data_IF_783144074590
#
_entry.id   IF_783144074590
#
_cell.length_a   1.000
_cell.length_b   1.000
_cell.length_c   1.000
_cell.angle_alpha   90.00
_cell.angle_beta   90.00
_cell.angle_gamma   90.00
#
_symmetry.space_group_name_H-M   'P 1'
#
loop_
_entity.id
_entity.type
_entity.pdbx_description
1 polymer ?
#
# COMPACT_ATOMS: atom_id res chain seq x y z
N UNK A 1 -35.97 -21.28 2.96
CA UNK A 1 -35.20 -21.03 1.60
C UNK A 1 -33.86 -21.92 2.10
N UNK A 2 -33.35 -22.64 1.21
CA UNK A 2 -32.37 -24.14 1.52
C UNK A 2 -31.06 -23.17 1.99
N UNK A 3 -30.85 -23.05 2.63
CA UNK A 3 -29.17 -22.14 3.30
C UNK A 3 -28.25 -23.13 2.32
N UNK A 4 -28.03 -24.60 2.06
CA UNK A 4 -27.10 -24.73 1.38
C UNK A 4 -26.76 -24.56 -0.02
N UNK A 5 -28.28 -24.05 -0.87
CA UNK A 5 -28.82 -23.78 -2.02
C UNK A 5 -28.05 -22.39 -1.75
N UNK A 6 -28.29 -21.21 -1.03
CA UNK A 6 -27.95 -20.42 -1.51
C UNK A 6 -26.55 -19.60 -1.17
N UNK A 7 -25.87 -20.95 -0.27
CA UNK A 7 -24.39 -20.53 0.21
C UNK A 7 -24.05 -21.16 -1.32
N UNK A 8 -24.23 -22.01 -2.30
CA UNK A 8 -23.93 -22.58 -3.33
C UNK A 8 -24.03 -21.32 -4.57
N UNK A 9 -24.80 -20.67 -4.49
CA UNK A 9 -25.29 -19.78 -5.40
C UNK A 9 -24.05 -18.55 -5.57
N UNK A 10 -24.35 -18.59 -4.21
CA UNK A 10 -23.49 -17.06 -3.99
C UNK A 10 -22.17 -17.07 -3.94
N UNK A 11 -21.51 -18.75 -3.69
CA UNK A 11 -20.20 -18.62 -4.14
C UNK A 11 -19.68 -18.78 -5.66
N UNK A 12 -20.90 -19.30 -6.54
CA UNK A 12 -20.82 -19.32 -8.02
C UNK A 12 -20.84 -17.71 -8.84
N UNK A 13 -22.01 -16.66 -7.96
CA UNK A 13 -22.17 -15.62 -8.56
C UNK A 13 -20.96 -14.51 -8.28
N UNK A 14 -20.65 -14.43 -7.15
CA UNK A 14 -19.51 -13.82 -6.39
C UNK A 14 -17.74 -14.46 -7.13
N UNK A 15 -18.25 -15.79 -7.93
CA UNK A 15 -16.99 -16.53 -7.91
C UNK A 15 -15.94 -16.52 -6.68
N UNK A 16 -16.44 -17.25 -5.67
CA UNK A 16 -15.23 -17.14 -4.56
C UNK A 16 -14.34 -18.30 -4.66
N UNK A 17 -14.61 -18.83 -5.03
CA UNK A 17 -13.92 -20.48 -5.53
C UNK A 17 -13.84 -21.39 -6.09
N UNK A 18 -12.95 -22.01 -6.82
CA UNK A 18 -13.61 -23.12 -7.71
C UNK A 18 -13.44 -24.71 -7.10
N UNK A 19 -14.22 -25.76 -7.70
CA UNK A 19 -14.67 -27.08 -6.78
C UNK A 19 -13.26 -27.43 -6.47
N UNK A 20 -12.20 -27.48 -6.88
CA UNK A 20 -11.26 -28.15 -7.35
C UNK A 20 -10.27 -27.14 -5.90
N UNK A 21 -10.43 -25.70 -5.50
CA UNK A 21 -10.06 -25.27 -4.33
C UNK A 21 -9.49 -26.17 -3.22
N UNK A 22 -8.61 -25.58 -2.37
CA UNK A 22 -8.26 -26.15 -1.41
C UNK A 22 -8.57 -25.29 -0.46
N UNK A 23 -9.19 -25.27 0.86
CA UNK A 23 -10.38 -24.58 1.95
C UNK A 23 -9.66 -24.57 3.03
N UNK A 24 -9.26 -23.66 3.57
CA UNK A 24 -8.79 -23.58 5.10
C UNK A 24 -10.04 -22.83 5.68
N UNK A 25 -10.34 -23.26 6.36
CA UNK A 25 -11.88 -22.82 7.18
C UNK A 25 -11.34 -22.23 9.13
N UNK A 26 -11.25 -20.95 8.81
CA UNK A 26 -11.32 -20.40 10.83
C UNK A 26 -12.15 -20.78 11.35
N UNK A 27 -12.12 -21.50 12.42
CA UNK A 27 -12.98 -21.75 12.97
C UNK A 27 -12.31 -21.56 14.53
N UNK A 28 -13.56 -20.93 14.93
CA UNK A 28 -13.44 -20.38 16.34
C UNK A 28 -14.25 -21.53 17.44
N UNK A 29 -15.15 -22.41 16.89
CA UNK A 29 -15.87 -22.84 17.94
C UNK A 29 -17.45 -22.54 18.09
N UNK A 30 -17.83 -21.37 17.70
CA UNK A 30 -18.90 -20.36 17.95
C UNK A 30 -19.86 -21.08 16.28
N UNK A 31 -21.30 -20.71 16.71
CA UNK A 31 -22.13 -21.11 15.62
C UNK A 31 -22.20 -20.96 14.39
N UNK A 32 -21.68 -19.59 13.70
CA UNK A 32 -20.95 -19.56 12.38
C UNK A 32 -19.97 -20.06 11.29
N UNK A 33 -19.02 -19.99 12.53
CA UNK A 33 -18.23 -20.98 11.93
C UNK A 33 -18.06 -22.80 12.00
N UNK A 34 -19.34 -23.09 13.05
CA UNK A 34 -19.65 -24.51 12.63
C UNK A 34 -20.51 -24.49 11.46
N UNK A 35 -21.24 -23.36 11.25
CA UNK A 35 -22.31 -23.80 9.86
C UNK A 35 -21.37 -23.13 8.77
N UNK A 36 -20.60 -22.60 8.82
CA UNK A 36 -19.51 -22.41 7.62
C UNK A 36 -19.11 -23.87 7.11
N UNK A 37 -18.53 -24.91 8.61
CA UNK A 37 -18.14 -26.00 8.34
C UNK A 37 -18.91 -27.11 7.84
N UNK A 38 -19.42 -27.15 8.03
CA UNK A 38 -21.03 -27.60 7.76
C UNK A 38 -21.55 -28.02 6.11
N UNK A 39 -21.74 -26.63 6.08
CA UNK A 39 -21.84 -26.37 4.57
C UNK A 39 -21.05 -26.42 3.73
N UNK A 40 -19.59 -26.35 3.95
CA UNK A 40 -18.37 -26.33 2.85
C UNK A 40 -18.52 -28.06 2.57
N UNK A 41 -19.10 -29.19 3.68
CA UNK A 41 -18.76 -30.37 3.77
C UNK A 41 -20.07 -31.31 3.06
N UNK A 42 -21.02 -30.69 3.18
CA UNK A 42 -22.03 -30.92 2.35
C UNK A 42 -21.90 -30.48 0.77
N UNK A 43 -21.27 -29.35 0.77
CA UNK A 43 -21.15 -29.02 -0.53
C UNK A 43 -19.86 -29.79 -1.32
N UNK A 44 -19.61 -30.78 -0.80
CA UNK A 44 -18.35 -31.99 -1.44
C UNK A 44 -16.78 -30.95 -1.59
N UNK A 45 -16.60 -29.99 -0.85
CA UNK A 45 -15.42 -29.64 -1.01
C UNK A 45 -14.18 -29.83 -0.19
N UNK A 46 -12.96 -29.87 -0.36
CA UNK A 46 -11.36 -30.20 0.00
C UNK A 46 -11.29 -29.38 1.02
N UNK A 47 -11.03 -29.11 2.47
CA UNK A 47 -11.50 -28.61 3.20
C UNK A 47 -10.24 -29.11 4.40
N UNK A 48 -9.74 -28.03 5.42
CA UNK A 48 -9.15 -28.08 6.80
C UNK A 48 -9.43 -26.83 7.40
N UNK A 49 -9.41 -27.45 8.98
CA UNK A 49 -9.92 -26.67 9.76
C UNK A 49 -8.58 -25.60 10.36
N UNK A 50 -8.54 -24.58 10.54
CA UNK A 50 -7.78 -23.95 11.11
C UNK A 50 -7.53 -23.18 12.77
N UNK A 51 -7.52 -23.42 13.43
CA UNK A 51 -8.17 -22.92 15.31
C UNK A 51 -6.78 -22.21 16.04
N UNK A 52 -7.19 -20.85 16.32
CA UNK A 52 -6.14 -19.85 16.69
C UNK A 52 -6.67 -20.04 18.74
N UNK A 53 -5.67 -20.62 18.87
CA UNK A 53 -6.05 -20.64 20.38
C UNK A 53 -4.97 -19.50 21.23
N UNK A 54 -5.66 -18.36 21.59
CA UNK A 54 -5.45 -17.08 21.91
C UNK A 54 -4.77 -16.83 23.74
N UNK A 55 -5.34 -18.01 24.39
CA UNK A 55 -5.06 -18.27 25.88
C UNK A 55 -5.67 -17.44 26.26
N UNK A 56 -6.22 -16.47 26.40
CA UNK A 56 -6.90 -15.20 27.06
C UNK A 56 -7.98 -15.60 28.18
N UNK A 57 -8.91 -16.78 27.49
CA UNK A 57 -9.55 -17.05 29.01
C UNK A 57 -9.38 -18.65 29.57
N UNK A 58 -8.54 -18.88 29.99
CA UNK A 58 -7.83 -19.94 30.36
C UNK A 58 -9.05 -21.44 30.48
N UNK A 59 -9.29 -22.33 30.90
CA UNK A 59 -10.46 -23.19 30.62
C UNK A 59 -11.37 -23.38 29.51
N UNK A 60 -11.57 -21.93 29.60
CA UNK A 60 -12.51 -21.67 28.59
C UNK A 60 -12.24 -21.89 27.08
N UNK A 61 -10.79 -21.09 27.09
CA UNK A 61 -9.78 -21.67 25.51
C UNK A 61 -9.52 -22.80 25.03
N UNK A 62 -9.20 -23.84 25.95
CA UNK A 62 -8.62 -25.00 26.20
C UNK A 62 -10.16 -25.72 25.84
N UNK A 63 -11.57 -25.64 26.10
CA UNK A 63 -12.63 -26.34 26.24
C UNK A 63 -13.42 -25.87 24.15
N UNK A 64 -13.00 -25.02 23.95
CA UNK A 64 -13.11 -24.64 22.25
C UNK A 64 -12.39 -24.89 21.93
N UNK A 65 -10.61 -25.40 22.10
CA UNK A 65 -9.78 -26.23 21.05
C UNK A 65 -10.08 -27.54 21.12
N UNK A 66 -10.37 -28.00 21.86
CA UNK A 66 -11.23 -29.81 22.09
C UNK A 66 -12.52 -29.56 21.35
N UNK A 67 -13.16 -28.96 21.48
CA UNK A 67 -14.49 -28.81 21.03
C UNK A 67 -14.28 -28.70 19.30
N UNK A 68 -13.44 -27.79 18.98
CA UNK A 68 -12.91 -27.62 17.48
C UNK A 68 -12.23 -28.97 17.08
N UNK A 69 -11.51 -29.73 17.66
CA UNK A 69 -10.27 -31.07 17.39
C UNK A 69 -11.81 -31.94 16.85
N UNK A 70 -12.23 -32.13 17.74
CA UNK A 70 -13.49 -33.29 17.72
C UNK A 70 -14.59 -32.77 16.61
N UNK A 71 -14.75 -31.38 16.43
CA UNK A 71 -16.00 -31.36 15.56
C UNK A 71 -14.72 -31.67 13.49
N UNK A 72 -13.55 -31.28 13.57
CA UNK A 72 -12.16 -31.61 12.12
C UNK A 72 -12.58 -33.06 11.93
N UNK A 73 -12.33 -33.61 13.58
CA UNK A 73 -12.23 -35.67 13.70
C UNK A 73 -13.73 -35.75 12.84
N UNK A 74 -14.90 -35.47 13.55
CA UNK A 74 -15.96 -35.72 13.03
C UNK A 74 -16.24 -35.61 11.61
N UNK A 75 -15.67 -34.09 10.82
CA UNK A 75 -15.56 -33.94 9.54
C UNK A 75 -15.00 -34.59 8.59
N UNK A 76 -13.93 -35.24 9.27
CA UNK A 76 -12.60 -35.91 8.44
C UNK A 76 -12.05 -35.07 7.57
N UNK A 77 -11.93 -34.02 8.48
CA UNK A 77 -11.06 -32.62 7.98
C UNK A 77 -9.43 -32.32 8.59
N UNK A 78 -8.39 -32.13 7.99
CA UNK A 78 -7.31 -32.10 8.68
C UNK A 78 -7.29 -31.36 9.63
N UNK A 79 -6.82 -31.02 10.76
CA UNK A 79 -6.82 -29.76 11.78
C UNK A 79 -5.15 -29.19 12.12
N UNK A 80 -5.40 -27.83 11.61
CA UNK A 80 -4.38 -27.33 12.16
C UNK A 80 -4.80 -26.46 13.50
N UNK A 81 -3.99 -26.56 14.44
CA UNK A 81 -3.95 -25.69 15.83
C UNK A 81 -2.43 -24.77 16.21
N UNK A 82 -2.57 -23.52 16.21
CA UNK A 82 -1.81 -22.69 16.96
C UNK A 82 -2.03 -22.11 17.80
N UNK A 83 -1.32 -22.50 19.21
CA UNK A 83 -1.56 -21.30 20.41
C UNK A 83 -0.93 -20.17 20.28
N UNK A 84 -1.27 -18.91 20.70
CA UNK A 84 -0.46 -17.53 21.00
C UNK A 84 -0.43 -16.90 22.68
N UNK A 85 1.02 -16.69 23.01
CA UNK A 85 1.01 -15.31 23.74
C UNK A 85 0.43 -14.06 23.41
N UNK A 86 -0.50 -13.94 23.30
CA UNK A 86 -1.54 -12.86 22.75
C UNK A 86 -1.21 -11.42 23.98
N UNK A 87 -1.02 -11.91 24.91
CA UNK A 87 -0.84 -10.99 26.01
C UNK A 87 0.65 -10.46 25.93
N UNK A 88 1.33 -11.04 26.11
CA UNK A 88 2.99 -10.75 25.55
C UNK A 88 3.40 -10.12 25.05
N UNK A 89 2.47 -10.29 23.18
CA UNK A 89 2.35 -9.57 22.30
C UNK A 89 1.86 -8.24 22.61
N UNK A 90 1.11 -8.23 22.66
CA UNK A 90 0.34 -6.81 22.97
C UNK A 90 0.86 -6.06 23.78
N UNK A 91 1.67 -6.39 24.65
CA UNK A 91 2.55 -5.22 25.40
C UNK A 91 3.78 -4.95 24.89
N UNK A 92 4.93 -5.72 24.53
CA UNK A 92 5.30 -5.44 23.23
C UNK A 92 5.29 -4.65 22.61
N UNK A 93 4.17 -5.14 21.89
CA UNK A 93 3.94 -4.03 20.49
C UNK A 93 3.02 -2.26 21.18
N UNK A 94 2.27 -2.76 21.96
CA UNK A 94 1.69 -1.43 22.38
C UNK A 94 0.32 -1.26 21.95
N UNK A 95 -0.05 -2.57 21.83
CA UNK A 95 -1.61 -2.47 20.90
C UNK A 95 -2.26 -3.42 21.79
N UNK A 96 -3.66 -2.90 21.73
CA UNK A 96 -4.66 -3.51 22.32
C UNK A 96 -5.19 -4.91 22.32
N UNK A 97 -4.81 -5.85 23.60
CA UNK A 97 -5.34 -7.02 22.74
C UNK A 97 -6.08 -8.22 21.96
N UNK A 98 -7.25 -7.03 21.16
CA UNK A 98 -8.00 -7.44 19.59
C UNK A 98 -6.75 -7.23 18.73
N UNK A 99 -6.18 -6.26 18.80
CA UNK A 99 -5.57 -6.28 17.14
C UNK A 99 -4.51 -6.96 17.20
N UNK A 100 -3.39 -7.09 18.79
CA UNK A 100 -2.82 -8.43 19.15
C UNK A 100 -3.75 -9.74 18.38
N UNK A 101 -4.60 -10.12 18.50
CA UNK A 101 -5.33 -11.29 17.99
C UNK A 101 -5.69 -11.34 16.73
N UNK A 102 -5.89 -9.91 16.30
CA UNK A 102 -5.44 -10.15 14.86
C UNK A 102 -4.65 -10.10 14.09
N UNK A 103 -3.81 -9.66 14.68
CA UNK A 103 -2.40 -9.55 13.74
C UNK A 103 -2.01 -10.78 13.53
N UNK A 104 -1.68 -11.67 14.94
CA UNK A 104 -1.02 -12.67 15.23
C UNK A 104 -2.01 -14.48 14.43
N UNK A 105 -3.57 -14.13 13.86
CA UNK A 105 -4.23 -14.65 13.56
C UNK A 105 -3.69 -14.57 12.43
N UNK A 106 -4.07 -14.23 11.66
CA UNK A 106 -3.45 -13.79 10.16
C UNK A 106 -2.69 -13.28 9.45
N UNK A 107 -1.63 -13.07 10.00
CA UNK A 107 0.13 -13.66 10.29
C UNK A 107 0.16 -14.99 10.09
N UNK A 108 -0.74 -16.40 10.59
CA UNK A 108 -0.19 -17.48 10.73
C UNK A 108 -1.79 -18.12 9.41
N UNK A 109 -2.55 -17.87 9.55
CA UNK A 109 -2.91 -18.08 8.35
C UNK A 109 -2.64 -17.72 6.89
N UNK A 110 -1.98 -16.74 7.05
CA UNK A 110 -0.52 -16.25 5.91
C UNK A 110 0.68 -17.35 5.79
N UNK A 111 0.52 -17.73 6.83
CA UNK A 111 2.03 -19.09 6.71
C UNK A 111 1.13 -20.28 5.85
N UNK A 112 0.25 -20.88 6.44
CA UNK A 112 -0.41 -21.56 6.24
C UNK A 112 -1.27 -22.22 5.02
N UNK A 113 -1.99 -20.44 4.18
CA UNK A 113 -1.98 -20.46 3.00
C UNK A 113 -0.43 -20.84 1.65
N UNK A 114 0.22 -20.50 2.25
CA UNK A 114 2.12 -20.16 1.80
C UNK A 114 2.66 -21.54 1.59
N UNK A 115 1.98 -22.42 2.98
CA UNK A 115 2.72 -23.86 2.77
C UNK A 115 1.98 -24.50 1.85
N UNK A 116 0.69 -24.46 1.60
CA UNK A 116 0.30 -24.93 0.46
C UNK A 116 0.54 -24.84 -1.16
N UNK A 117 1.44 -25.52 -1.38
CA UNK A 117 2.35 -24.95 -3.25
C UNK A 117 1.16 -25.91 -4.21
N UNK A 118 0.77 -25.55 -5.16
CA UNK A 118 0.93 -26.48 -6.36
C UNK A 118 -0.87 -26.50 -6.32
N UNK A 119 -1.62 -25.80 -5.54
CA UNK A 119 -3.55 -25.95 -5.66
C UNK A 119 -3.61 -24.11 -5.79
N UNK A 120 -4.38 -23.83 -6.10
CA UNK A 120 -5.81 -22.53 -5.37
C UNK A 120 -6.14 -22.90 -4.11
N UNK A 121 -5.42 -21.81 -3.18
CA UNK A 121 -5.76 -21.83 -1.59
C UNK A 121 -6.72 -20.89 -0.88
N UNK A 122 -7.49 -20.90 -0.37
CA UNK A 122 -8.25 -19.92 0.19
C UNK A 122 -8.79 -20.27 2.04
N UNK A 123 -8.35 -19.39 2.43
CA UNK A 123 -9.18 -18.65 3.92
C UNK A 123 -10.46 -18.30 4.05
N UNK A 124 -11.15 -19.44 4.29
CA UNK A 124 -12.81 -19.25 4.72
C UNK A 124 -12.71 -18.43 5.76
N UNK A 125 -13.83 -17.45 6.05
CA UNK A 125 -13.69 -16.94 7.78
C UNK A 125 -15.67 -17.10 7.73
N UNK A 126 -16.27 -17.07 8.48
CA UNK A 126 -17.76 -16.77 9.07
C UNK A 126 -18.38 -16.01 9.16
N UNK A 127 -17.85 -14.66 8.22
CA UNK A 127 -18.59 -13.53 8.71
C UNK A 127 -19.79 -13.20 8.32
N UNK A 128 -20.66 -12.85 8.70
CA UNK A 128 -22.01 -12.70 8.41
C UNK A 128 -22.79 -11.26 7.76
N UNK A 129 -24.00 -11.49 7.25
CA UNK A 129 -24.55 -9.72 6.68
C UNK A 129 -24.37 -9.19 8.19
N UNK A 130 -24.80 -8.99 9.37
CA UNK A 130 -24.75 -8.54 10.83
C UNK A 130 -23.34 -8.08 11.14
N UNK A 131 -22.32 -8.84 11.13
CA UNK A 131 -20.90 -8.75 11.15
C UNK A 131 -20.48 -7.21 10.26
N UNK A 132 -21.13 -7.50 8.70
CA UNK A 132 -20.71 -6.53 7.89
C UNK A 132 -21.38 -4.85 8.50
N UNK A 133 -22.74 -5.09 9.30
CA UNK A 133 -23.63 -3.99 9.22
C UNK A 133 -22.94 -3.11 10.25
N UNK A 134 -22.25 -4.18 11.32
CA UNK A 134 -21.04 -3.86 12.24
C UNK A 134 -20.20 -2.89 12.33
N UNK A 135 -19.26 -3.19 10.76
CA UNK A 135 -18.40 -2.95 10.50
C UNK A 135 -18.58 -1.60 9.83
N UNK A 136 -19.97 -1.24 9.40
CA UNK A 136 -20.27 -0.66 8.33
C UNK A 136 -19.81 1.02 9.65
N UNK A 137 -20.88 0.63 10.41
CA UNK A 137 -21.23 1.48 11.31
C UNK A 137 -19.91 2.57 12.24
N UNK A 138 -19.07 1.17 12.18
CA UNK A 138 -17.80 1.88 12.80
C UNK A 138 -17.09 2.51 12.05
N UNK A 139 -17.02 1.90 10.64
CA UNK A 139 -16.14 2.94 9.80
C UNK A 139 -16.71 4.38 9.29
N UNK A 140 -17.85 4.21 9.58
CA UNK A 140 -18.49 5.73 9.33
C UNK A 140 -18.34 6.49 10.64
N UNK A 141 -18.24 6.22 11.78
CA UNK A 141 -18.10 6.98 12.72
C UNK A 141 -16.77 7.48 12.99
N UNK A 142 -15.33 6.68 12.75
CA UNK A 142 -13.87 6.60 12.01
C UNK A 142 -14.14 7.77 11.44
N UNK A 143 -15.00 7.92 10.39
CA UNK A 143 -14.36 8.40 9.13
C UNK A 143 -13.61 8.05 8.06
N UNK A 144 -14.14 7.12 7.27
CA UNK A 144 -13.87 6.10 6.51
C UNK A 144 -14.41 6.69 5.10
N UNK A 145 -13.82 6.81 3.59
CA UNK A 145 -14.57 6.71 2.50
C UNK A 145 -15.17 5.63 1.75
N UNK A 146 -15.28 5.80 1.12
CA UNK A 146 -16.27 5.15 0.14
C UNK A 146 -16.19 3.79 0.19
N UNK A 147 -14.57 3.31 0.05
CA UNK A 147 -14.05 1.55 0.34
C UNK A 147 -14.61 1.15 1.91
N UNK A 148 -14.41 1.95 2.79
CA UNK A 148 -14.70 1.58 4.02
C UNK A 148 -16.62 1.20 4.50
N UNK A 149 -17.22 2.26 3.56
CA UNK A 149 -18.18 2.52 3.96
C UNK A 149 -18.94 1.20 2.67
N UNK A 150 -18.54 0.51 1.65
CA UNK A 150 -18.56 -0.31 1.07
C UNK A 150 -18.68 -1.76 2.08
N UNK A 151 -18.39 -1.92 3.26
CA UNK A 151 -18.69 -2.83 4.30
C UNK A 151 -17.46 -4.00 4.21
N UNK A 152 -17.37 -4.81 4.26
CA UNK A 152 -15.67 -5.92 4.20
C UNK A 152 -16.47 -6.37 2.92
N UNK A 153 -15.23 -6.47 1.80
CA UNK A 153 -15.13 -7.37 0.76
C UNK A 153 -15.75 -8.74 0.58
N UNK A 154 -16.28 -9.36 -0.07
CA UNK A 154 -16.15 -11.10 0.04
C UNK A 154 -14.96 -11.80 -0.18
N UNK A 155 -14.17 -11.39 -1.58
CA UNK A 155 -13.22 -11.59 -1.69
C UNK A 155 -11.66 -10.53 -1.14
N UNK A 156 -10.98 -10.95 -0.62
CA UNK A 156 -9.93 -10.15 -0.43
C UNK A 156 -8.18 -10.91 -0.12
N UNK A 157 -7.54 -10.77 -1.41
CA UNK A 157 -6.22 -12.05 -1.21
C UNK A 157 -6.69 -12.95 -1.40
N UNK A 158 -6.76 -13.83 -0.04
CA UNK A 158 -6.81 -15.05 0.31
C UNK A 158 -7.77 -15.22 0.65
N UNK A 159 -8.78 -14.59 1.23
CA UNK A 159 -9.72 -14.52 2.32
C UNK A 159 -10.99 -14.53 1.32
N UNK A 160 -11.84 -15.36 1.75
CA UNK A 160 -13.35 -15.65 1.59
C UNK A 160 -14.39 -15.61 2.36
N UNK A 161 -15.53 -14.69 2.16
CA UNK A 161 -16.53 -14.50 2.86
C UNK A 161 -17.65 -14.97 2.32
N UNK A 162 -17.71 -16.50 2.35
CA UNK A 162 -19.45 -17.08 1.70
C UNK A 162 -20.83 -16.69 2.06
N UNK A 163 -20.63 -16.29 4.04
CA UNK A 163 -21.49 -16.50 4.26
C UNK A 163 -22.01 -14.47 4.81
N UNK A 164 -21.02 -13.83 4.08
CA UNK A 164 -21.43 -12.18 4.04
C UNK A 164 -22.43 -11.82 4.03
N UNK A 165 -23.59 -12.27 2.93
CA UNK A 165 -24.66 -11.39 2.42
C UNK A 165 -26.26 -12.27 3.09
N UNK A 166 -25.65 -13.41 4.15
CA UNK A 166 -26.72 -14.47 4.76
C UNK A 166 -26.59 -13.41 6.67
N UNK A 167 -27.72 -13.08 6.85
CA UNK A 167 -28.20 -13.23 8.29
C UNK A 167 -27.91 -14.22 9.20
N UNK A 168 -27.37 -13.32 10.34
CA UNK A 168 -27.14 -14.36 11.70
C UNK A 168 -28.26 -15.15 11.78
N UNK A 169 -29.62 -14.91 12.18
CA UNK A 169 -30.79 -15.78 11.75
C UNK A 169 -31.24 -17.01 10.77
N UNK A 170 -30.81 -16.99 9.86
CA UNK A 170 -30.81 -17.99 8.82
C UNK A 170 -29.79 -19.23 9.31
N UNK A 171 -28.25 -18.31 9.60
CA UNK A 171 -27.40 -19.47 10.32
C UNK A 171 -28.31 -20.23 11.38
N UNK A 172 -28.53 -19.49 12.53
CA UNK A 172 -29.18 -19.75 13.33
C UNK A 172 -30.28 -21.33 13.38
N UNK A 173 -31.12 -20.62 12.29
CA UNK A 173 -32.26 -21.21 12.11
C UNK A 173 -31.75 -22.95 10.95
N UNK A 174 -30.43 -22.70 9.81
CA UNK A 174 -30.12 -23.96 10.02
C UNK A 174 -29.04 -24.59 10.80
N UNK A 175 -28.23 -24.03 11.73
CA UNK A 175 -27.45 -24.94 13.06
C UNK A 175 -29.02 -25.92 13.92
N UNK A 176 -29.70 -25.29 14.46
CA UNK A 176 -31.21 -26.09 14.74
C UNK A 176 -31.18 -27.04 14.11
N UNK A 177 -31.96 -26.66 12.19
CA UNK A 177 -32.34 -27.74 11.72
C UNK A 177 -31.23 -29.18 11.66
N UNK A 178 -29.98 -28.60 11.70
CA UNK A 178 -29.62 -29.69 11.25
C UNK A 178 -28.44 -30.65 13.03
N UNK A 179 -28.92 -29.91 13.59
CA UNK A 179 -28.78 -30.39 14.95
C UNK A 179 -27.23 -30.32 15.23
N UNK A 180 -26.87 -28.88 14.93
CA UNK A 180 -25.33 -29.12 15.42
C UNK A 180 -24.82 -28.40 16.44
N UNK A 181 -23.78 -28.51 17.14
CA UNK A 181 -23.39 -28.11 18.54
C UNK A 181 -22.47 -27.16 17.93
N UNK A 182 -22.45 -26.48 18.80
CA UNK A 182 -21.56 -24.84 18.76
C UNK A 182 -20.83 -24.58 20.56
N UNK A 183 -20.15 -23.73 20.23
CA UNK A 183 -19.59 -23.48 22.02
C UNK A 183 -19.85 -22.02 21.95
N UNK A 184 -20.84 -21.35 22.91
CA UNK A 184 -21.16 -20.49 23.31
C UNK A 184 -19.82 -19.52 23.61
N UNK A 185 -19.65 -18.46 23.40
CA UNK A 185 -18.42 -17.26 23.99
C UNK A 185 -19.16 -16.44 24.94
N UNK A 186 -18.62 -16.52 26.08
CA UNK A 186 -19.22 -15.72 27.47
C UNK A 186 -19.14 -14.34 27.17
N UNK A 187 -17.51 -13.96 26.56
CA UNK A 187 -17.50 -12.77 26.21
C UNK A 187 -17.81 -12.15 25.46
N UNK A 188 -18.99 -12.85 24.82
CA UNK A 188 -20.00 -11.96 23.41
C UNK A 188 -21.21 -10.91 23.90
N UNK A 189 -21.48 -11.60 25.71
CA UNK A 189 -22.14 -10.77 26.59
C UNK A 189 -21.64 -9.71 26.95
N UNK A 190 -20.62 -8.95 27.15
CA UNK A 190 -19.74 -7.83 27.60
C UNK A 190 -19.66 -7.21 26.69
N UNK A 191 -20.07 -5.96 27.02
CA UNK A 191 -19.91 -4.52 25.73
C UNK A 191 -18.60 -4.15 25.72
N UNK A 192 -17.60 -4.16 26.76
CA UNK A 192 -16.19 -3.94 27.01
C UNK A 192 -15.17 -3.54 25.65
N UNK A 193 -15.85 -4.63 24.58
CA UNK A 193 -14.89 -3.81 23.40
C UNK A 193 -16.25 -2.88 22.19
N UNK A 194 -15.37 -2.30 21.51
CA UNK A 194 -16.14 -0.60 20.30
C UNK A 194 -16.75 -1.72 19.49
N UNK A 195 -16.44 -3.31 19.24
CA UNK A 195 -17.51 -3.89 18.18
C UNK A 195 -18.70 -4.77 19.32
N UNK A 196 -18.54 -5.17 20.47
CA UNK A 196 -19.37 -5.88 20.99
C UNK A 196 -20.48 -4.46 21.87
N UNK A 197 -20.10 -3.35 22.00
CA UNK A 197 -20.88 -2.13 22.28
C UNK A 197 -21.46 -1.49 20.74
N UNK A 198 -21.18 -1.99 20.29
CA UNK A 198 -22.16 -1.55 18.75
C UNK A 198 -22.87 -2.14 18.71
N UNK A 199 -23.06 -3.93 19.12
CA UNK A 199 -23.85 -4.54 19.16
C UNK A 199 -24.69 -4.80 19.94
N UNK A 200 -24.87 -4.66 21.10
CA UNK A 200 -24.97 -5.18 22.74
C UNK A 200 -25.49 -3.55 22.74
N UNK A 201 -25.56 -2.04 22.43
CA UNK A 201 -25.75 -1.11 23.28
C UNK A 201 -26.72 0.02 21.91
N UNK A 202 -25.65 -0.43 20.62
CA UNK A 202 -25.80 0.96 20.05
C UNK A 202 -26.78 0.71 18.78
N UNK A 203 -26.57 -1.00 18.16
CA UNK A 203 -27.67 -1.14 17.36
C UNK A 203 -28.82 -0.80 17.98
N UNK A 204 -29.38 -1.95 19.31
CA UNK A 204 -30.67 -1.87 19.85
C UNK A 204 -30.92 -0.57 20.00
N UNK A 205 -30.34 -0.10 20.61
CA UNK A 205 -30.68 2.07 20.67
C UNK A 205 -31.22 2.48 19.15
N UNK A 206 -30.92 2.30 18.07
CA UNK A 206 -30.89 2.77 16.64
C UNK A 206 -32.68 1.91 16.46
N UNK A 207 -32.35 0.56 16.61
CA UNK A 207 -33.51 0.37 16.28
C UNK A 207 -34.84 0.65 17.17
N UNK A 208 -34.79 1.01 18.39
CA UNK A 208 -35.62 2.08 19.04
C UNK A 208 -36.58 3.08 18.23
N UNK A 209 -35.67 3.83 17.17
CA UNK A 209 -36.20 5.22 16.62
C UNK A 209 -36.46 4.49 15.16
N UNK A 210 -35.51 3.80 14.70
CA UNK A 210 -35.49 2.77 13.29
C UNK A 210 -36.12 1.60 13.58
N UNK A 211 -37.02 1.03 13.41
CA UNK A 211 -37.13 -0.33 13.52
C UNK A 211 -36.62 -1.55 12.62
N UNK A 212 -36.48 -0.73 11.05
CA UNK A 212 -36.01 -1.31 10.12
C UNK A 212 -34.41 -1.27 9.63
N UNK A 213 -33.35 -1.09 11.12
CA UNK A 213 -32.22 -0.28 10.75
C UNK A 213 -31.23 -1.13 10.38
N UNK A 214 -31.61 -2.80 10.51
CA UNK A 214 -30.75 -3.84 9.86
C UNK A 214 -30.57 -4.02 8.22
N UNK A 215 -32.31 -3.83 7.91
CA UNK A 215 -32.23 -4.19 7.06
C UNK A 215 -32.19 -2.53 5.85
N UNK A 216 -32.42 -1.64 6.39
CA UNK A 216 -31.78 -0.21 5.66
C UNK A 216 -30.06 -0.70 5.71
N UNK A 217 -29.26 -0.93 6.47
CA UNK A 217 -27.68 -1.37 6.68
C UNK A 217 -27.40 -1.89 5.47
N UNK A 218 -28.28 -3.39 5.44
CA UNK A 218 -27.88 -4.15 4.46
C UNK A 218 -28.29 -3.51 3.24
N UNK A 219 -29.23 -2.99 2.81
CA UNK A 219 -29.57 -1.60 1.53
C UNK A 219 -28.51 -0.66 1.58
N UNK A 220 -28.29 -0.20 2.46
CA UNK A 220 -26.92 0.63 2.45
C UNK A 220 -25.59 -0.27 1.57
N UNK A 221 -25.54 -1.27 2.47
CA UNK A 221 -24.29 -1.87 2.01
C UNK A 221 -23.99 -2.46 0.90
N UNK A 222 -25.26 -3.01 -0.07
CA UNK A 222 -25.43 -3.18 -1.24
C UNK A 222 -25.32 -2.45 -2.40
N UNK A 223 -26.10 -1.07 -2.04
CA UNK A 223 -25.46 0.43 -2.84
C UNK A 223 -24.60 0.79 -2.93
N UNK A 224 -23.88 0.83 -1.47
CA UNK A 224 -21.81 1.33 -1.40
C UNK A 224 -21.16 0.30 -2.19
N UNK A 225 -21.85 -0.90 -2.60
CA UNK A 225 -20.79 -1.76 -3.12
C UNK A 225 -20.53 -1.93 -4.52
N UNK A 226 -22.09 -1.06 -5.10
CA UNK A 226 -22.06 -1.34 -6.09
C UNK A 226 -21.44 0.03 -6.76
N UNK A 227 -21.72 0.95 -6.21
CA UNK A 227 -21.23 2.69 -5.98
C UNK A 227 -19.56 2.66 -6.56
N UNK A 228 -18.90 1.45 -5.28
CA UNK A 228 -17.98 0.93 -5.36
C UNK A 228 -16.52 0.43 -6.53
N UNK A 229 -17.90 -0.27 -7.02
CA UNK A 229 -17.41 -0.93 -8.14
C UNK A 229 -17.61 -0.18 -9.48
N UNK A 230 -18.37 0.58 -9.76
CA UNK A 230 -18.26 1.57 -10.53
C UNK A 230 -17.61 2.20 -10.29
N UNK A 231 -16.96 3.23 -9.35
CA UNK A 231 -16.29 3.84 -8.71
C UNK A 231 -14.95 3.50 -9.25
N UNK A 232 -14.46 2.25 -8.78
CA UNK A 232 -13.00 1.51 -9.19
C UNK A 232 -12.78 1.06 -10.63
N UNK A 233 -14.41 1.25 -11.50
CA UNK A 233 -14.26 1.06 -12.68
C UNK A 233 -13.68 2.44 -13.98
N UNK A 234 -14.31 3.50 -12.88
CA UNK A 234 -14.08 4.85 -13.73
C UNK A 234 -12.75 5.13 -13.26
N UNK A 235 -12.13 4.74 -12.00
CA UNK A 235 -10.56 5.67 -11.89
C UNK A 235 -9.66 4.56 -12.39
N UNK A 236 -9.87 3.56 -12.52
CA UNK A 236 -8.84 2.43 -13.43
C UNK A 236 -8.86 3.21 -14.90
N UNK A 237 -10.07 3.28 -15.52
CA UNK A 237 -9.80 4.10 -16.72
C UNK A 237 -9.48 5.69 -16.51
N UNK A 238 -9.31 5.96 -15.85
CA UNK A 238 -8.97 7.23 -16.12
C UNK A 238 -7.05 7.02 -15.42
N UNK A 239 -6.74 6.23 -14.43
CA UNK A 239 -5.73 5.65 -14.61
C UNK A 239 -4.63 5.31 -15.59
N UNK A 240 -5.33 4.69 -16.37
CA UNK A 240 -4.70 3.70 -17.72
C UNK A 240 -4.44 5.23 -18.66
N UNK A 241 -5.09 5.88 -19.06
CA UNK A 241 -4.91 7.23 -19.90
C UNK A 241 -3.89 8.26 -19.02
N UNK A 242 -3.75 8.24 -17.71
CA UNK A 242 -2.77 9.39 -16.98
C UNK A 242 -1.25 8.95 -16.60
N UNK A 243 -1.22 7.50 -15.86
CA UNK A 243 0.00 7.13 -15.67
C UNK A 243 0.68 6.48 -16.87
N UNK A 244 1.60 6.53 -17.45
CA UNK A 244 2.67 6.37 -18.18
C UNK A 244 3.85 5.61 -17.94
N UNK A 245 3.71 4.53 -17.81
CA UNK A 245 5.13 3.90 -17.75
C UNK A 245 6.10 3.70 -18.60
N UNK A 246 7.02 3.89 -17.89
CA UNK A 246 8.64 4.31 -19.07
C UNK A 246 9.68 4.53 -18.12
N UNK A 247 10.58 2.83 -18.38
CA UNK A 247 11.86 2.47 -18.12
C UNK A 247 12.32 2.75 -16.66
N UNK A 248 11.29 2.10 -16.34
CA UNK A 248 10.85 1.87 -14.28
C UNK A 248 10.42 3.42 -13.86
N UNK A 249 10.10 3.98 -14.06
CA UNK A 249 9.71 5.28 -14.02
C UNK A 249 8.14 5.53 -14.17
N UNK A 250 7.04 6.31 -13.83
CA UNK A 250 5.53 6.60 -14.17
C UNK A 250 5.51 8.02 -14.04
N UNK A 251 5.23 8.33 -16.30
CA UNK A 251 4.82 10.05 -16.21
C UNK A 251 3.70 9.86 -15.43
N UNK A 252 2.93 11.05 -15.41
CA UNK A 252 2.04 11.50 -15.24
C UNK A 252 1.96 13.17 -15.74
N UNK A 253 0.61 13.32 -16.42
CA UNK A 253 0.91 15.00 -17.10
C UNK A 253 0.61 15.90 -15.92
N UNK A 254 1.22 16.54 -15.50
CA UNK A 254 0.79 17.84 -14.18
C UNK A 254 -0.62 18.34 -14.48
N UNK A 255 -0.69 19.01 -15.92
CA UNK A 255 -2.07 20.05 -16.25
C UNK A 255 -3.15 18.85 -16.51
N UNK A 256 -2.81 17.62 -17.08
CA UNK A 256 -4.17 16.73 -17.23
C UNK A 256 -4.77 15.82 -16.24
N UNK A 257 -3.66 15.94 -15.14
CA UNK A 257 -3.64 15.27 -13.62
C UNK A 257 -4.45 16.55 -12.90
N UNK A 258 -4.06 17.35 -12.78
CA UNK A 258 -4.55 18.38 -12.25
C UNK A 258 -5.87 18.87 -12.44
N UNK A 259 -6.21 18.99 -13.52
CA UNK A 259 -7.72 19.23 -14.78
C UNK A 259 -8.62 18.99 -13.85
N UNK A 260 -8.54 17.80 -13.51
CA UNK A 260 -9.41 16.77 -13.04
C UNK A 260 -10.38 17.26 -11.73
N UNK A 261 -9.27 18.32 -11.40
CA UNK A 261 -9.80 18.71 -9.99
C UNK A 261 -10.39 18.04 -8.81
N UNK A 262 -9.67 17.08 -8.67
CA UNK A 262 -10.65 15.69 -7.76
C UNK A 262 -9.46 15.28 -6.85
N UNK A 263 -9.23 15.36 -5.43
CA UNK A 263 -8.78 15.03 -4.77
C UNK A 263 -8.64 14.12 -4.59
N UNK A 264 -9.82 13.26 -4.75
CA UNK A 264 -10.11 11.81 -4.55
C UNK A 264 -9.37 10.90 -4.89
N UNK A 265 -9.58 11.24 -6.60
CA UNK A 265 -8.59 11.00 -7.71
C UNK A 265 -7.48 10.97 -7.71
N UNK A 266 -6.40 12.43 -7.26
CA UNK A 266 -5.14 12.13 -6.58
C UNK A 266 -4.96 11.24 -5.63
N UNK A 267 -5.43 10.79 -4.72
CA UNK A 267 -5.42 10.10 -3.74
C UNK A 267 -5.37 8.60 -4.22
N UNK A 268 -6.49 8.02 -4.87
CA UNK A 268 -6.34 6.92 -5.84
C UNK A 268 -5.06 6.68 -6.49
N UNK A 269 -4.45 7.24 -7.32
CA UNK A 269 -2.95 7.45 -8.06
C UNK A 269 -2.05 7.39 -7.09
N UNK A 270 -2.07 8.38 -6.15
CA UNK A 270 -0.64 8.20 -5.27
C UNK A 270 -0.74 6.64 -4.13
N UNK A 271 -1.64 6.33 -3.71
CA UNK A 271 -1.78 5.20 -2.84
C UNK A 271 -1.12 4.01 -3.71
N UNK A 272 -1.31 3.87 -4.88
CA UNK A 272 -0.34 2.56 -5.54
C UNK A 272 1.28 2.36 -5.73
N UNK A 273 1.50 3.77 -5.09
CA UNK A 273 3.10 4.33 -4.98
C UNK A 273 3.05 4.52 -3.11
N UNK A 274 1.98 3.55 -2.60
CA UNK A 274 2.35 4.19 -0.75
C UNK A 274 2.07 5.58 -0.28
N UNK A 275 2.17 6.44 -0.86
CA UNK A 275 1.35 7.54 -0.37
C UNK A 275 0.42 7.49 0.36
N UNK A 276 -0.05 8.19 1.25
CA UNK A 276 -1.01 8.54 2.25
C UNK A 276 -1.84 9.38 1.88
N UNK A 277 -3.28 9.41 2.50
CA UNK A 277 -4.22 10.27 2.35
C UNK A 277 -4.13 11.51 2.58
N UNK A 278 -3.30 12.31 3.84
CA UNK A 278 -2.57 13.43 4.15
C UNK A 278 -1.52 13.76 3.19
N UNK A 279 -1.34 13.23 2.63
CA UNK A 279 -0.16 14.09 1.33
C UNK A 279 -0.70 14.29 0.23
N UNK A 280 -1.81 14.30 -0.01
CA UNK A 280 -3.02 14.82 -1.00
C UNK A 280 -2.49 16.36 -1.24
N UNK A 281 -2.46 17.06 -0.18
CA UNK A 281 -2.38 18.44 -0.12
C UNK A 281 -0.84 18.82 -0.83
N UNK A 282 -0.06 17.89 -0.09
CA UNK A 282 1.39 17.95 -0.92
C UNK A 282 1.75 18.18 -2.42
N UNK A 283 0.59 17.23 -2.78
CA UNK A 283 0.67 16.34 -4.15
C UNK A 283 0.08 18.20 -4.84
N UNK A 284 -1.07 18.50 -4.42
CA UNK A 284 -1.18 19.47 -4.91
C UNK A 284 -0.63 20.74 -4.99
N UNK A 285 0.00 21.46 -3.73
CA UNK A 285 1.53 21.91 -3.42
C UNK A 285 2.30 21.82 -4.54
N UNK A 286 2.71 20.44 -4.59
CA UNK A 286 3.81 20.15 -5.46
C UNK A 286 3.82 20.58 -7.30
N UNK A 287 2.54 20.28 -7.54
CA UNK A 287 1.77 20.89 -8.48
C UNK A 287 2.20 22.17 -9.25
N UNK A 288 2.04 23.19 -8.18
CA UNK A 288 2.35 24.66 -8.51
C UNK A 288 3.95 24.85 -8.40
N UNK A 289 4.72 23.76 -7.54
CA UNK A 289 6.14 24.50 -7.14
C UNK A 289 6.91 24.07 -8.50
N UNK A 290 8.35 24.38 -8.31
CA UNK A 290 9.27 24.31 -9.33
C UNK A 290 9.40 23.01 -9.76
N UNK A 291 10.14 23.00 -11.23
CA UNK A 291 10.62 21.66 -11.49
C UNK A 291 11.80 21.21 -10.44
N UNK A 292 11.82 19.97 -10.16
CA UNK A 292 13.42 19.53 -9.12
C UNK A 292 12.52 19.64 -7.80
N UNK A 293 11.43 19.75 -7.12
CA UNK A 293 10.98 19.49 -5.74
C UNK A 293 10.11 17.97 -6.10
N UNK A 294 10.18 17.36 -4.78
CA UNK A 294 10.11 15.83 -4.69
C UNK A 294 8.70 15.68 -3.48
N UNK A 295 8.02 15.12 -3.02
CA UNK A 295 7.60 13.99 -1.97
C UNK A 295 7.97 12.69 -2.12
N UNK A 296 7.94 12.17 -0.69
CA UNK A 296 8.26 10.54 -0.55
C UNK A 296 7.31 9.96 0.30
N UNK A 297 7.12 8.75 -0.35
CA UNK A 297 6.38 8.02 0.38
C UNK A 297 6.56 7.68 2.09
N UNK A 298 5.74 7.19 2.57
CA UNK A 298 6.01 7.18 3.71
C UNK A 298 6.95 6.14 4.21
N UNK A 299 7.01 4.99 3.13
CA UNK A 299 7.51 3.94 3.59
C UNK A 299 9.01 3.85 2.77
N UNK A 300 9.39 4.95 2.45
CA UNK A 300 9.85 6.19 1.43
C UNK A 300 10.74 4.73 0.15
N UNK A 301 9.69 3.64 -0.69
CA UNK A 301 9.68 3.11 -1.65
C UNK A 301 9.84 4.11 -3.03
N UNK A 302 8.96 4.81 -2.64
CA UNK A 302 8.67 5.86 -3.82
C UNK A 302 8.94 7.65 -3.63
N UNK A 303 9.39 8.14 -4.90
CA UNK A 303 9.36 9.45 -4.53
C UNK A 303 8.40 10.14 -5.90
N UNK A 304 7.81 11.31 -5.77
CA UNK A 304 6.59 12.04 -7.03
C UNK A 304 7.54 13.37 -6.90
N UNK A 305 8.02 13.79 -8.05
CA UNK A 305 8.92 14.66 -8.51
C UNK A 305 8.17 15.02 -9.39
N UNK A 306 8.01 16.60 -8.98
CA UNK A 306 7.81 17.53 -10.30
C UNK A 306 8.97 17.83 -11.12
N UNK A 307 8.46 17.73 -12.78
CA UNK A 307 9.62 17.94 -13.40
C UNK A 307 9.11 18.40 -14.99
N UNK A 308 9.18 19.81 -15.13
CA UNK A 308 8.81 20.61 -15.89
C UNK A 308 7.12 20.17 -16.44
N UNK A 309 6.81 19.51 -16.58
CA UNK A 309 5.10 19.14 -17.08
C UNK A 309 4.70 18.06 -17.03
N UNK A 310 5.93 17.58 -16.24
CA UNK A 310 5.59 15.87 -16.01
C UNK A 310 5.65 15.73 -14.20
N UNK A 311 4.66 14.92 -13.56
CA UNK A 311 5.28 14.09 -12.38
C UNK A 311 5.75 12.95 -12.83
N UNK A 312 7.07 12.58 -11.75
CA UNK A 312 7.81 11.53 -12.38
C UNK A 312 7.49 10.63 -10.91
N UNK A 313 6.42 9.44 -10.93
CA UNK A 313 7.10 8.49 -9.68
C UNK A 313 8.10 7.64 -9.97
N UNK A 314 9.14 7.38 -9.09
CA UNK A 314 10.43 6.87 -9.19
C UNK A 314 10.36 6.03 -8.25
N UNK A 315 10.83 4.69 -7.53
CA UNK A 315 11.24 4.11 -7.21
C UNK A 315 12.51 4.77 -6.39
N UNK A 316 12.55 4.78 -5.22
CA UNK A 316 14.08 5.77 -4.09
C UNK A 316 15.10 5.35 -4.30
N UNK A 317 15.50 3.51 -4.47
CA UNK A 317 16.41 2.97 -4.63
C UNK A 317 16.98 2.63 -5.93
N UNK A 318 16.09 2.47 -6.67
CA UNK A 318 16.52 2.40 -8.09
C UNK A 318 17.82 2.38 -9.15
N UNK A 319 18.91 1.60 -8.86
CA UNK A 319 20.32 2.50 -9.71
C UNK A 319 19.86 2.17 -11.38
N UNK A 320 18.12 1.72 -11.79
CA UNK A 320 18.01 1.74 -12.81
C UNK A 320 17.34 2.88 -13.48
N UNK A 321 16.74 4.01 -12.37
CA UNK A 321 16.35 5.34 -12.32
C UNK A 321 16.50 6.22 -13.52
N UNK A 322 15.69 6.55 -13.94
CA UNK A 322 16.23 7.85 -15.10
C UNK A 322 16.51 9.32 -14.29
N UNK A 323 16.03 9.31 -13.34
CA UNK A 323 16.04 10.63 -12.71
C UNK A 323 16.24 10.61 -11.50
N UNK A 324 17.50 11.05 -10.26
CA UNK A 324 18.06 11.05 -9.14
C UNK A 324 17.80 11.78 -8.57
N UNK A 325 17.42 12.21 -7.39
CA UNK A 325 17.31 13.54 -6.57
C UNK A 325 18.38 13.49 -5.44
N UNK A 326 19.02 14.55 -5.65
CA UNK A 326 20.10 15.11 -4.30
C UNK A 326 19.91 15.43 -3.64
N UNK A 327 19.39 15.13 -1.77
CA UNK A 327 19.62 16.35 -1.54
C UNK A 327 20.92 16.83 -0.41
N UNK A 328 20.54 18.11 0.57
CA UNK A 328 21.59 18.81 0.68
C UNK A 328 22.36 17.87 2.18
N UNK A 329 21.76 16.77 2.33
CA UNK A 329 22.16 15.59 3.72
C UNK A 329 22.83 14.04 3.02
N UNK A 330 22.53 14.01 1.70
CA UNK A 330 22.90 13.00 0.92
C UNK A 330 24.46 13.00 1.20
N UNK A 331 25.32 11.87 1.55
CA UNK A 331 26.58 11.69 1.60
C UNK A 331 26.83 11.10 0.04
N UNK A 332 25.89 10.33 -0.44
CA UNK A 332 26.28 9.33 -1.56
C UNK A 332 25.27 8.57 -2.20
N UNK A 333 25.13 8.82 -3.53
CA UNK A 333 23.77 8.36 -4.53
C UNK A 333 24.67 7.53 -5.78
N UNK A 334 24.43 6.21 -5.39
CA UNK A 334 24.20 5.24 -6.41
C UNK A 334 23.50 5.21 -7.88
N UNK A 335 24.58 5.32 -9.32
CA UNK A 335 22.92 5.49 -10.31
C UNK A 335 23.83 4.35 -10.91
N UNK A 336 22.84 4.14 -12.35
CA UNK A 336 23.30 3.28 -13.37
C UNK A 336 24.67 3.42 -13.42
N UNK A 337 26.00 4.35 -13.83
CA UNK A 337 26.91 4.20 -14.46
C UNK A 337 28.06 4.74 -13.33
N UNK A 338 27.69 4.95 -12.35
CA UNK A 338 29.15 5.14 -10.81
C UNK A 338 27.97 5.17 -9.76
N UNK A 339 28.81 5.89 -8.85
CA UNK A 339 28.75 6.60 -7.24
C UNK A 339 28.90 8.08 -7.59
N UNK A 340 27.74 8.96 -6.69
CA UNK A 340 28.19 10.39 -6.80
C UNK A 340 28.29 10.44 -5.01
N UNK A 341 29.44 11.06 -4.63
CA UNK A 341 29.81 11.09 -3.28
C UNK A 341 29.52 12.81 -2.97
N UNK A 342 29.06 13.43 -2.03
CA UNK A 342 28.24 14.68 -2.13
C UNK A 342 28.79 14.98 -0.63
N UNK A 343 29.53 16.01 -0.34
CA UNK A 343 29.85 16.56 0.82
C UNK A 343 30.50 18.04 0.81
N UNK A 344 29.85 18.94 1.46
CA UNK A 344 29.83 19.92 2.20
C UNK A 344 31.11 20.20 2.97
N UNK A 345 32.24 21.24 2.55
CA UNK A 345 33.25 21.83 2.48
C UNK A 345 33.13 23.30 2.65
N UNK A 346 33.48 23.61 3.77
CA UNK A 346 33.53 25.25 4.51
C UNK A 346 35.39 25.39 4.57
N UNK A 347 35.06 27.27 4.80
CA UNK A 347 36.59 27.71 5.31
C UNK A 347 37.57 27.18 4.00
N UNK A 348 38.80 27.67 5.11
CA UNK A 348 40.46 27.46 3.99
C UNK A 348 40.43 25.85 3.41
N UNK A 349 39.74 24.97 3.84
CA UNK A 349 39.62 23.69 2.89
C UNK A 349 38.67 23.77 1.39
N UNK A 350 37.75 24.82 1.21
CA UNK A 350 37.44 24.81 -0.21
C UNK A 350 38.71 25.22 -1.16
N UNK A 351 39.23 24.19 -1.79
CA UNK A 351 39.72 24.08 -2.62
C UNK A 351 39.75 23.31 -4.21
N UNK A 352 38.94 23.70 -4.72
CA UNK A 352 38.41 23.06 -5.90
C UNK A 352 39.65 22.32 -6.64
N UNK A 353 38.96 21.17 -7.28
CA UNK A 353 40.03 20.60 -8.21
C UNK A 353 40.15 20.82 -9.60
N UNK A 354 41.66 20.50 -10.64
CA UNK A 354 41.21 20.79 -11.56
C UNK A 354 40.86 19.30 -12.51
N UNK A 355 40.48 18.13 -11.67
CA UNK A 355 39.30 17.09 -12.19
C UNK A 355 38.45 16.79 -12.25
N UNK A 356 38.05 16.34 -13.98
CA UNK A 356 36.42 16.92 -14.57
C UNK A 356 35.75 15.69 -13.69
N UNK A 357 36.09 14.56 -12.66
CA UNK A 357 35.04 13.88 -11.91
C UNK A 357 34.59 14.31 -11.15
N UNK A 358 35.32 15.82 -10.44
CA UNK A 358 34.65 16.41 -9.11
C UNK A 358 34.15 17.84 -9.84
N UNK A 359 33.09 18.29 -9.42
CA UNK A 359 32.27 19.35 -9.05
C UNK A 359 32.38 20.02 -7.95
N UNK A 360 32.85 21.44 -7.67
CA UNK A 360 33.08 22.28 -7.05
C UNK A 360 32.35 23.10 -7.16
N UNK A 361 30.89 23.45 -6.11
CA UNK A 361 29.50 24.17 -6.32
C UNK A 361 29.75 25.55 -5.40
N UNK A 362 29.37 26.31 -5.91
CA UNK A 362 29.57 26.97 -4.76
C UNK A 362 27.90 27.28 -3.68
N UNK A 363 28.04 26.93 -2.60
CA UNK A 363 26.91 26.59 -1.48
C UNK A 363 26.37 27.91 -1.43
N UNK A 364 26.53 28.92 -1.95
CA UNK A 364 25.34 30.69 -1.67
C UNK A 364 24.70 30.45 -2.96
N UNK A 365 24.51 29.78 -4.09
CA UNK A 365 23.86 29.78 -5.49
C UNK A 365 23.19 28.65 -6.19
N UNK A 366 23.58 27.58 -4.66
CA UNK A 366 22.96 26.12 -5.19
C UNK A 366 21.74 25.80 -4.62
N UNK A 367 20.67 25.54 -5.46
CA UNK A 367 19.23 24.94 -4.47
C UNK A 367 19.11 23.74 -4.55
N UNK A 368 18.66 23.38 -3.77
CA UNK A 368 18.22 21.70 -3.58
C UNK A 368 16.77 21.30 -3.50
N UNK A 369 16.61 20.31 -3.92
CA UNK A 369 17.36 19.11 -4.55
C UNK A 369 18.03 19.51 -6.04
N UNK A 370 18.90 18.93 -6.00
CA UNK A 370 20.03 18.32 -7.61
C UNK A 370 19.34 16.87 -8.28
N UNK A 371 18.72 17.91 -9.82
CA UNK A 371 18.38 16.43 -10.01
C UNK A 371 19.21 16.05 -11.20
N UNK A 372 19.92 14.84 -10.96
CA UNK A 372 20.94 13.88 -11.57
C UNK A 372 19.89 13.31 -13.06
N UNK A 373 19.92 13.48 -14.10
CA UNK A 373 19.27 13.15 -14.97
C UNK A 373 20.36 12.75 -16.43
N UNK A 374 19.82 12.09 -17.58
CA UNK A 374 20.06 12.36 -19.05
C UNK A 374 20.16 13.61 -19.39
N UNK A 375 20.94 14.14 -20.01
CA UNK A 375 21.08 14.98 -21.25
C UNK A 375 19.69 15.10 -21.99
N UNK A 376 18.78 16.07 -22.33
CA UNK A 376 18.03 16.31 -23.32
C UNK A 376 18.15 17.08 -24.37
N UNK A 377 17.88 17.40 -25.50
CA UNK A 377 17.73 17.84 -27.10
C UNK A 377 17.27 19.09 -26.34
N UNK A 378 18.38 20.23 -26.64
CA UNK A 378 17.99 21.74 -25.93
C UNK A 378 18.59 22.08 -24.95
N UNK A 379 19.21 21.19 -24.00
CA UNK A 379 19.74 21.37 -22.88
C UNK A 379 21.23 22.43 -23.47
N UNK A 380 21.30 23.21 -22.38
CA UNK A 380 22.17 24.59 -22.55
C UNK A 380 23.14 24.19 -21.14
N UNK A 381 24.28 25.22 -20.93
CA UNK A 381 25.10 25.58 -19.77
C UNK A 381 25.66 26.51 -20.48
N UNK A 382 26.26 26.95 -19.61
CA UNK A 382 28.36 28.12 -19.97
C UNK A 382 29.18 27.22 -19.15
N UNK A 383 29.96 26.69 -19.95
CA UNK A 383 31.23 26.06 -19.45
C UNK A 383 32.16 26.33 -18.79
N UNK A 384 32.13 25.96 -17.68
CA UNK A 384 33.75 26.71 -17.02
C UNK A 384 34.98 27.37 -17.96
N UNK A 385 35.19 28.87 -17.81
CA UNK A 385 36.29 29.32 -18.45
C UNK A 385 35.55 30.09 -20.02
N UNK A 386 34.28 29.82 -20.12
CA UNK A 386 33.35 30.37 -21.16
C UNK A 386 32.48 31.59 -20.61
N UNK A 387 32.48 32.65 -21.38
CA UNK A 387 31.77 33.58 -20.97
C UNK A 387 30.22 33.44 -22.29
N UNK A 388 29.94 32.62 -23.08
CA UNK A 388 29.01 32.52 -23.73
C UNK A 388 28.15 31.01 -23.47
N UNK A 389 26.48 31.08 -23.77
CA UNK A 389 25.98 29.64 -23.29
C UNK A 389 26.50 28.47 -24.68
N UNK A 390 26.25 27.51 -24.48
CA UNK A 390 26.60 26.19 -25.35
C UNK A 390 25.46 25.34 -25.05
N UNK A 391 25.27 24.73 -26.06
CA UNK A 391 24.20 23.47 -26.52
C UNK A 391 25.06 22.32 -25.59
N UNK A 392 24.20 21.96 -25.23
CA UNK A 392 25.28 20.18 -24.37
C UNK A 392 25.68 19.85 -25.48
N UNK A 393 24.65 18.99 -26.76
CA UNK A 393 24.81 18.39 -27.90
C UNK A 393 25.86 18.64 -28.20
N UNK A 394 26.14 19.96 -28.53
CA UNK A 394 27.34 20.93 -29.40
C UNK A 394 28.53 20.51 -28.59
N UNK A 395 28.73 20.85 -27.52
CA UNK A 395 29.50 20.75 -26.01
C UNK A 395 30.14 19.79 -25.89
N UNK A 396 29.60 17.95 -26.10
CA UNK A 396 29.71 17.06 -26.16
C UNK A 396 30.14 16.61 -27.78
N UNK A 397 29.95 17.27 -28.71
CA UNK A 397 30.61 16.80 -29.93
C UNK A 397 32.11 17.66 -30.13
N UNK A 398 32.09 18.65 -29.44
CA UNK A 398 33.31 19.33 -29.84
C UNK A 398 34.40 18.70 -28.80
N UNK A 399 33.70 17.56 -27.57
CA UNK A 399 34.75 16.62 -26.94
C UNK A 399 34.58 15.59 -27.24
N UNK A 400 34.44 15.49 -29.02
CA UNK A 400 34.50 13.93 -29.67
C UNK A 400 34.15 13.17 -28.85
N UNK A 401 33.04 13.10 -28.63
CA UNK A 401 32.02 11.98 -27.55
C UNK A 401 31.69 11.37 -28.83
N UNK A 402 31.51 9.53 -29.05
CA UNK A 402 30.94 9.01 -29.74
C UNK A 402 29.09 9.56 -29.82
N UNK A 403 28.10 9.15 -31.01
CA UNK A 403 26.63 9.43 -30.76
C UNK A 403 26.09 8.59 -29.26
N UNK A 404 26.64 7.45 -29.32
CA UNK A 404 25.77 6.43 -28.21
C UNK A 404 26.66 7.15 -26.80
N UNK A 405 27.59 7.59 -26.44
CA UNK A 405 28.10 8.35 -25.02
C UNK A 405 27.58 9.41 -24.91
N UNK A 406 27.03 10.59 -26.24
CA UNK A 406 25.99 11.52 -26.32
C UNK A 406 25.08 11.32 -25.83
N UNK A 407 24.25 10.05 -26.13
CA UNK A 407 23.10 9.85 -25.23
C UNK A 407 22.64 9.46 -23.86
N UNK A 408 23.93 8.95 -23.61
CA UNK A 408 24.20 8.35 -22.08
C UNK A 408 24.64 9.50 -20.87
N UNK A 409 24.92 10.66 -21.78
CA UNK A 409 25.72 11.73 -20.71
C UNK A 409 24.38 12.06 -19.50
N UNK A 410 25.28 12.30 -18.31
CA UNK A 410 24.13 12.75 -17.22
C UNK A 410 24.91 14.35 -17.35
N UNK A 411 24.06 14.70 -16.48
CA UNK A 411 23.78 16.19 -16.23
C UNK A 411 23.30 16.56 -14.66
N UNK A 412 23.75 17.64 -13.69
CA UNK A 412 22.95 17.83 -12.47
C UNK A 412 22.63 19.00 -12.89
N UNK A 413 21.29 18.96 -12.56
CA UNK A 413 20.61 20.35 -12.60
C UNK A 413 19.80 20.87 -11.12
N UNK A 414 19.76 22.28 -10.67
CA UNK A 414 19.75 22.65 -9.58
C UNK A 414 18.70 23.74 -10.06
N UNK A 415 17.41 24.41 -9.25
CA UNK A 415 16.74 25.76 -9.54
C UNK A 415 16.50 25.56 -11.49
N UNK A 416 16.29 24.50 -12.39
CA UNK A 416 16.14 24.28 -13.59
C UNK A 416 17.98 24.59 -14.54
N UNK A 417 18.38 25.08 -14.27
CA UNK A 417 19.70 24.91 -14.36
C UNK A 417 20.74 23.87 -14.39
N UNK A 418 21.55 23.72 -15.36
CA UNK A 418 22.29 22.62 -15.79
C UNK A 418 23.83 23.22 -14.85
N UNK A 419 24.15 22.90 -14.00
CA UNK A 419 25.38 23.02 -12.93
C UNK A 419 26.59 22.35 -13.13
N UNK A 420 26.14 20.87 -13.53
CA UNK A 420 27.64 20.37 -14.20
C UNK A 420 26.93 19.13 -15.27
N UNK A 421 27.78 19.45 -15.91
CA UNK A 421 27.91 17.65 -17.48
C UNK A 421 29.01 17.05 -16.51
N UNK A 422 28.56 15.87 -15.92
CA UNK A 422 28.65 14.60 -15.01
C UNK A 422 29.96 14.26 -15.68
N UNK A 423 31.23 14.40 -15.38
CA UNK A 423 32.59 13.62 -15.02
C UNK A 423 33.25 14.52 -16.49
N UNK A 424 32.76 15.58 -16.99
CA UNK A 424 33.02 16.17 -17.55
C UNK A 424 33.60 18.10 -17.49
N UNK A 425 32.81 18.40 -17.03
CA UNK A 425 32.53 20.37 -16.73
C UNK A 425 31.58 20.82 -16.02
N UNK A 426 31.89 21.75 -15.07
CA UNK A 426 31.40 22.64 -14.74
C UNK A 426 30.32 23.58 -15.21
N UNK A 427 29.39 24.38 -14.40
CA UNK A 427 28.77 25.56 -15.44
C UNK A 427 29.35 26.79 -14.59
N UNK A 428 29.71 27.61 -15.11
CA UNK A 428 30.60 28.76 -15.12
C UNK A 428 30.18 29.46 -13.70
N UNK A 429 28.81 29.99 -14.08
CA UNK A 429 27.92 30.58 -12.97
C UNK A 429 27.97 29.83 -11.62
N UNK A 430 28.52 28.48 -11.35
CA UNK A 430 28.43 28.25 -9.76
C UNK A 430 29.91 27.77 -9.53
N UNK A 431 30.64 28.31 -10.19
CA UNK A 431 32.06 28.14 -9.66
C UNK A 431 32.30 28.77 -7.97
N UNK A 432 33.50 28.38 -7.96
CA UNK A 432 33.82 28.89 -6.53
C UNK A 432 34.77 30.24 -6.79
N UNK A 433 34.56 31.00 -6.15
CA UNK A 433 34.75 32.38 -6.19
C UNK A 433 35.55 32.71 -4.74
N UNK A 434 36.46 33.55 -5.07
CA UNK A 434 37.26 34.33 -3.06
C UNK A 434 36.65 34.43 -2.41
N UNK A 435 35.60 35.05 -2.44
CA UNK A 435 34.38 35.04 -1.24
C UNK A 435 33.39 34.11 -1.01
N UNK A 436 33.80 32.45 -1.15
CA UNK A 436 32.83 31.26 -1.26
C UNK A 436 33.55 30.80 0.29
N UNK A 437 32.38 30.92 1.09
CA UNK A 437 32.96 29.90 2.16
C UNK A 437 32.19 28.76 2.48
N UNK A 438 31.53 28.65 1.44
CA UNK A 438 30.96 27.03 1.52
C UNK A 438 30.89 26.54 0.30
N UNK A 439 31.28 25.37 -0.12
CA UNK A 439 31.49 24.68 -0.81
C UNK A 439 30.65 23.26 -1.22
N UNK A 440 29.89 22.71 -2.09
CA UNK A 440 29.12 21.31 -2.36
C UNK A 440 30.64 20.86 -3.32
N UNK A 441 30.93 19.80 -2.59
CA UNK A 441 31.82 18.59 -3.39
C UNK A 441 30.86 17.91 -3.78
N UNK A 442 30.48 17.55 -5.46
CA UNK A 442 30.56 16.11 -5.59
C UNK A 442 31.54 15.38 -6.74
N UNK A 443 32.07 14.28 -6.32
CA UNK A 443 32.64 13.91 -6.76
C UNK A 443 32.01 12.22 -7.71
N UNK A 444 32.61 12.11 -8.81
CA UNK A 444 32.10 11.04 -9.46
C UNK A 444 32.98 9.72 -9.17
N UNK A 445 33.16 8.38 -8.61
CA UNK A 445 33.40 7.04 -8.63
C UNK A 445 32.60 6.55 -9.55
N UNK A 446 33.58 6.12 -10.61
CA UNK A 446 33.21 4.95 -11.76
C UNK A 446 33.00 3.93 -11.36
N UNK A 447 31.92 2.95 -11.09
CA UNK A 447 31.95 1.68 -11.22
C UNK A 447 33.25 0.59 -11.64
#
# INVERSE_FOLDING_TARGET
MNLLKLFQDTIQEKDLFQKDAFLILAVSGGMDSVVLTELCKQSGYTCAIAHCNFKLRGEESDRDENFVKELAAKMDFPFFLKSFDTKTYATEHKVSTQVAARDLRYAWFGELVKEHTGQAVYLLTAHHADDNAENLLMNFFRGTGLRGLAGMPAKNEYIRRPLLGIERTSLQAFARENNLQWVEDSSNQLSDYTRNFFRNEMLPAIQTVFPQVDDNLQGNLRRFSEISELYTLAVAGIKKKLVRPKKGEWHIPVKQWMGYNNKALIYEIIRDFGFGEKQVEEVIKLSTSESGRFIESPDRQYRLIRHRHWFIVSPAADANAAHYIINEYDKSIAFRDGLLNVSTVTGDSVKPSSDVSEAWLDASVIEFPLLLRQAKTGDYFYPLGMKKKKKIARFLIDQKLSKTAREKTWVIESGKRIVWVVGQRLDERVKIKEATKSAIRIQLSKK
#
